data_IF_761957773670
#
_entry.id   IF_761957773670
#
_cell.length_a   1.000
_cell.length_b   1.000
_cell.length_c   1.000
_cell.angle_alpha   90.00
_cell.angle_beta   90.00
_cell.angle_gamma   90.00
#
_symmetry.space_group_name_H-M   'P 1'
#
loop_
_entity.id
_entity.type
_entity.pdbx_description
1 polymer ?
#
# COMPACT_ATOMS: atom_id res chain seq x y z
N UNK A 1 -1.53 49.25 -51.64
CA UNK A 1 -0.94 48.77 -50.74
C UNK A 1 0.53 48.25 -50.63
N UNK A 2 1.54 49.13 -50.37
CA UNK A 2 3.00 48.48 -50.15
C UNK A 2 3.42 47.16 -49.57
N UNK A 3 3.80 46.65 -50.72
CA UNK A 3 4.75 45.39 -50.40
C UNK A 3 6.66 45.87 -50.10
N UNK A 4 6.34 46.98 -49.07
CA UNK A 4 7.46 47.36 -47.99
C UNK A 4 8.27 46.19 -47.73
N UNK A 5 9.59 45.86 -48.85
CA UNK A 5 11.10 45.27 -48.02
C UNK A 5 11.03 45.78 -46.23
N UNK A 6 10.72 44.17 -45.66
CA UNK A 6 10.92 44.82 -44.18
C UNK A 6 12.45 44.90 -44.09
N UNK A 7 12.82 46.38 -43.85
CA UNK A 7 14.69 46.15 -43.51
C UNK A 7 14.63 45.49 -41.82
N UNK A 8 15.47 45.04 -41.75
CA UNK A 8 15.59 44.73 -40.74
C UNK A 8 16.73 45.61 -39.96
N UNK A 9 16.24 45.63 -38.46
CA UNK A 9 17.44 46.60 -37.90
C UNK A 9 18.88 45.90 -37.41
N UNK A 10 19.91 46.79 -37.59
CA UNK A 10 21.43 45.98 -37.57
C UNK A 10 21.36 45.47 -36.15
N UNK A 11 22.61 44.13 -36.05
CA UNK A 11 22.31 42.98 -34.92
C UNK A 11 22.50 43.79 -33.44
N UNK A 12 22.79 45.53 -33.55
CA UNK A 12 23.93 45.53 -32.79
C UNK A 12 22.66 46.72 -31.77
N UNK A 13 21.86 46.94 -32.38
CA UNK A 13 20.52 47.43 -32.01
C UNK A 13 19.77 47.04 -30.78
N UNK A 14 19.86 47.19 -29.78
CA UNK A 14 19.05 46.77 -28.23
C UNK A 14 17.56 46.37 -28.77
N UNK A 15 17.05 45.52 -28.52
CA UNK A 15 15.62 44.87 -28.30
C UNK A 15 14.94 45.89 -27.69
N UNK A 16 14.94 46.82 -26.71
CA UNK A 16 14.24 47.68 -26.27
C UNK A 16 14.20 48.77 -26.94
N UNK A 17 15.00 49.36 -28.00
CA UNK A 17 14.90 50.45 -29.15
C UNK A 17 14.23 49.95 -30.37
N UNK A 18 13.87 48.79 -30.63
CA UNK A 18 13.42 48.59 -32.04
C UNK A 18 12.00 49.28 -32.30
N UNK A 19 11.45 49.81 -31.34
CA UNK A 19 10.19 50.39 -31.47
C UNK A 19 10.54 51.98 -32.08
N UNK A 20 11.77 52.85 -31.66
CA UNK A 20 12.29 53.86 -32.70
C UNK A 20 12.14 53.90 -33.91
N UNK A 21 13.02 52.45 -34.56
CA UNK A 21 13.47 52.47 -36.07
C UNK A 21 12.22 52.51 -36.83
N UNK A 22 10.56 52.53 -36.31
CA UNK A 22 10.14 52.22 -37.11
C UNK A 22 9.43 53.52 -37.55
N UNK A 23 8.83 53.71 -39.01
CA UNK A 23 8.49 54.65 -39.58
C UNK A 23 7.13 55.18 -38.42
N UNK A 24 7.08 56.62 -37.75
CA UNK A 24 5.92 56.68 -37.05
C UNK A 24 4.62 57.20 -37.58
N UNK A 25 4.97 56.96 -39.08
CA UNK A 25 3.52 56.86 -40.19
C UNK A 25 2.96 55.72 -40.56
N UNK A 26 3.30 54.63 -40.39
CA UNK A 26 2.50 53.13 -40.54
C UNK A 26 1.38 53.29 -39.06
N UNK A 27 0.92 52.80 -40.02
CA UNK A 27 -0.53 52.51 -39.05
C UNK A 27 -0.02 51.55 -37.61
N UNK A 28 -0.57 51.41 -36.87
CA UNK A 28 -0.29 50.93 -35.42
C UNK A 28 -0.21 49.83 -35.65
N UNK A 29 -1.43 49.20 -36.35
CA UNK A 29 -1.85 47.59 -37.07
C UNK A 29 -0.11 46.65 -37.44
N UNK A 30 -0.09 47.93 -38.43
CA UNK A 30 1.16 47.79 -39.24
C UNK A 30 2.55 47.90 -38.57
N UNK A 31 3.14 48.77 -37.79
CA UNK A 31 3.85 48.89 -36.92
C UNK A 31 4.28 47.59 -35.68
N UNK A 32 2.94 47.20 -35.18
CA UNK A 32 3.22 45.92 -34.12
C UNK A 32 3.57 44.86 -34.72
N UNK A 33 3.32 44.40 -35.96
CA UNK A 33 3.51 43.50 -37.16
C UNK A 33 4.97 43.09 -37.47
N UNK A 34 5.34 44.71 -37.69
CA UNK A 34 6.95 44.79 -38.24
C UNK A 34 7.79 44.29 -37.06
N UNK A 35 7.17 45.29 -35.57
CA UNK A 35 7.79 45.12 -34.33
C UNK A 35 8.43 43.44 -34.54
N UNK A 36 6.47 42.96 -34.11
CA UNK A 36 7.25 41.08 -33.84
C UNK A 36 7.78 39.98 -35.02
N UNK A 37 7.73 40.90 -35.88
CA UNK A 37 8.40 40.04 -37.07
C UNK A 37 9.73 40.02 -36.75
N UNK A 38 10.45 41.47 -36.62
CA UNK A 38 12.01 41.47 -35.89
C UNK A 38 12.26 40.88 -34.70
N UNK A 39 10.72 40.93 -33.76
CA UNK A 39 11.48 39.76 -32.71
C UNK A 39 11.73 38.36 -32.88
N UNK A 40 10.74 37.87 -33.59
CA UNK A 40 10.61 37.08 -34.28
C UNK A 40 11.71 36.33 -34.99
N UNK A 41 12.57 36.99 -35.83
CA UNK A 41 13.33 36.72 -36.77
C UNK A 41 14.81 36.95 -35.76
N UNK A 42 14.90 37.50 -34.89
CA UNK A 42 15.96 37.63 -33.66
C UNK A 42 16.21 36.46 -33.20
N UNK A 43 15.25 36.54 -32.57
CA UNK A 43 14.52 34.86 -31.45
C UNK A 43 15.08 33.43 -32.25
N UNK A 44 14.93 33.39 -33.83
CA UNK A 44 15.06 32.30 -34.62
C UNK A 44 16.66 32.37 -35.26
N UNK A 45 17.75 33.64 -35.03
CA UNK A 45 18.82 33.11 -34.93
C UNK A 45 19.48 33.06 -33.41
N UNK A 46 18.94 33.02 -32.53
CA UNK A 46 19.66 32.87 -31.34
C UNK A 46 19.25 31.71 -31.01
N UNK A 47 20.31 30.68 -30.59
CA UNK A 47 19.94 28.95 -30.18
C UNK A 47 18.72 29.08 -28.92
N UNK A 48 18.15 28.28 -28.76
CA UNK A 48 17.18 27.96 -27.42
C UNK A 48 17.97 27.87 -26.30
N UNK A 49 19.25 28.38 -26.39
CA UNK A 49 19.90 27.93 -25.00
C UNK A 49 20.69 29.16 -24.79
N UNK A 50 20.21 30.14 -23.96
CA UNK A 50 20.91 31.21 -23.32
C UNK A 50 20.04 32.24 -22.69
N UNK A 51 19.54 32.58 -21.62
CA UNK A 51 19.34 33.44 -20.81
C UNK A 51 20.03 34.32 -21.39
N UNK A 52 19.58 35.53 -21.84
CA UNK A 52 20.48 36.78 -22.46
C UNK A 52 20.36 37.74 -21.21
N UNK A 53 21.01 37.46 -20.18
CA UNK A 53 21.84 38.50 -19.13
C UNK A 53 22.63 39.35 -19.58
N UNK A 54 22.30 40.26 -20.24
CA UNK A 54 22.52 41.87 -19.87
C UNK A 54 22.27 42.51 -18.14
N UNK A 55 23.78 42.81 -17.41
CA UNK A 55 23.43 43.29 -15.86
C UNK A 55 22.90 44.58 -16.14
N UNK A 56 21.33 44.38 -15.68
CA UNK A 56 20.85 46.05 -15.26
C UNK A 56 20.66 45.73 -13.81
N UNK A 57 21.93 46.54 -13.43
CA UNK A 57 21.84 47.06 -11.78
C UNK A 57 20.63 46.75 -11.09
N UNK A 58 20.43 45.74 -10.28
CA UNK A 58 19.90 46.04 -8.73
C UNK A 58 19.61 44.56 -7.76
N UNK A 59 20.68 43.78 -7.39
CA UNK A 59 20.15 42.76 -6.12
C UNK A 59 18.47 42.23 -6.00
N UNK A 60 19.17 41.36 -6.38
CA UNK A 60 18.91 39.76 -5.62
C UNK A 60 19.43 38.56 -6.97
N UNK A 61 19.73 37.36 -6.64
CA UNK A 61 19.97 36.18 -7.11
C UNK A 61 18.89 35.23 -7.10
N UNK A 62 17.97 35.04 -7.90
CA UNK A 62 16.97 34.38 -8.04
C UNK A 62 17.70 32.80 -8.78
N UNK A 63 16.87 31.80 -8.04
CA UNK A 63 17.26 30.31 -8.30
C UNK A 63 17.30 29.84 -9.58
N UNK A 64 18.58 29.29 -10.25
CA UNK A 64 18.63 29.11 -11.34
C UNK A 64 18.04 27.57 -11.93
N UNK A 65 16.44 27.87 -11.72
CA UNK A 65 15.88 26.65 -12.93
C UNK A 65 16.50 26.99 -13.87
N UNK A 66 17.21 25.82 -14.40
CA UNK A 66 17.63 25.54 -15.62
C UNK A 66 16.55 24.67 -16.29
N UNK A 67 15.78 25.56 -17.03
CA UNK A 67 14.59 24.69 -17.80
C UNK A 67 14.99 23.18 -18.51
N UNK A 68 14.13 22.00 -18.54
CA UNK A 68 14.76 20.83 -19.46
C UNK A 68 15.13 21.06 -20.69
N UNK A 69 15.80 21.34 -21.26
CA UNK A 69 16.59 21.00 -22.83
C UNK A 69 15.28 20.83 -23.36
N UNK A 70 14.81 21.41 -24.62
CA UNK A 70 13.06 20.50 -25.48
C UNK A 70 13.90 19.16 -25.92
N UNK A 71 12.82 18.36 -26.18
CA UNK A 71 13.52 17.03 -26.71
C UNK A 71 14.16 17.89 -28.47
N UNK A 72 15.15 16.45 -29.49
CA UNK A 72 14.90 16.95 -30.68
C UNK A 72 14.23 17.17 -31.38
N UNK A 73 12.98 16.38 -31.01
CA UNK A 73 11.47 16.70 -32.34
C UNK A 73 11.04 17.70 -31.81
N UNK A 74 10.74 17.69 -30.47
CA UNK A 74 9.62 19.28 -29.95
C UNK A 74 10.45 20.56 -30.55
N UNK A 75 12.29 20.62 -30.82
CA UNK A 75 12.74 21.69 -31.12
C UNK A 75 12.50 21.57 -32.69
N UNK A 76 12.24 20.63 -33.23
CA UNK A 76 12.08 20.55 -35.03
C UNK A 76 10.80 21.30 -35.03
N UNK A 77 9.56 20.93 -33.91
CA UNK A 77 8.33 20.88 -34.21
C UNK A 77 8.18 22.13 -33.90
N UNK A 78 8.94 22.67 -32.92
CA UNK A 78 8.82 24.32 -32.56
C UNK A 78 9.54 25.41 -33.44
N UNK A 79 10.43 25.04 -34.05
CA UNK A 79 10.89 25.88 -35.62
C UNK A 79 10.04 25.87 -36.73
N UNK A 80 8.90 24.52 -36.66
CA UNK A 80 8.07 24.76 -38.10
C UNK A 80 7.21 25.68 -37.90
N UNK A 81 6.76 25.54 -36.40
CA UNK A 81 5.66 26.35 -36.03
C UNK A 81 6.22 27.80 -36.10
N UNK A 82 7.12 28.15 -35.40
CA UNK A 82 7.85 29.67 -35.80
C UNK A 82 7.86 30.25 -37.18
N UNK A 83 8.26 28.88 -37.74
CA UNK A 83 8.55 29.88 -39.68
C UNK A 83 6.97 29.47 -40.07
N UNK A 84 6.23 29.30 -39.85
CA UNK A 84 4.33 29.27 -40.26
C UNK A 84 4.22 29.73 -39.71
N UNK A 85 3.84 30.67 -38.10
CA UNK A 85 3.58 32.00 -37.51
C UNK A 85 4.56 33.21 -38.70
N UNK A 86 5.64 33.04 -38.59
CA UNK A 86 6.38 33.90 -39.52
C UNK A 86 5.70 34.30 -40.96
N UNK A 87 5.65 33.06 -41.37
CA UNK A 87 4.47 33.25 -42.98
C UNK A 87 3.80 34.04 -42.70
N UNK A 88 3.07 33.73 -41.81
CA UNK A 88 1.44 33.95 -41.58
C UNK A 88 1.28 35.51 -41.54
N UNK A 89 2.11 35.86 -40.55
CA UNK A 89 2.34 37.15 -40.08
C UNK A 89 2.87 37.85 -41.45
N UNK A 90 3.71 37.40 -42.43
CA UNK A 90 4.28 37.88 -43.58
C UNK A 90 3.43 37.82 -44.38
N UNK A 91 2.68 36.91 -44.59
CA UNK A 91 1.22 37.02 -45.53
C UNK A 91 -0.06 38.65 -44.89
N UNK A 92 0.10 38.42 -44.07
CA UNK A 92 -0.80 39.62 -43.38
C UNK A 92 -2.49 38.81 -42.95
N UNK A 93 -2.22 37.44 -43.12
CA UNK A 93 -3.16 36.94 -42.14
C UNK A 93 -3.67 36.42 -40.76
N UNK A 94 -2.47 37.11 -39.94
CA UNK A 94 -2.73 37.44 -38.17
C UNK A 94 -3.16 38.77 -38.34
N UNK A 95 -3.87 39.25 -37.76
CA UNK A 95 -4.89 40.22 -37.20
C UNK A 95 -4.06 40.71 -35.88
N UNK A 96 -3.23 41.70 -36.38
CA UNK A 96 -2.57 42.87 -35.31
C UNK A 96 -2.81 44.15 -34.65
N UNK A 97 -4.37 43.74 -34.75
CA UNK A 97 -4.55 45.31 -33.92
C UNK A 97 -4.70 45.37 -32.59
N UNK A 98 -3.68 46.37 -32.11
CA UNK A 98 -3.78 46.31 -31.14
C UNK A 98 -4.78 46.62 -30.16
N UNK A 99 -5.67 47.36 -30.83
CA UNK A 99 -7.29 48.05 -30.58
C UNK A 99 -7.96 47.33 -30.80
N UNK A 100 -8.67 46.17 -29.87
CA UNK A 100 -9.71 45.66 -29.88
C UNK A 100 -9.57 43.91 -29.67
N UNK A 101 -9.99 43.57 -28.87
CA UNK A 101 -10.78 42.19 -28.60
C UNK A 101 -11.45 42.27 -27.46
N UNK A 102 -12.34 42.91 -27.05
CA UNK A 102 -13.00 42.70 -26.34
C UNK A 102 -14.54 42.01 -26.58
N UNK A 103 -14.49 41.06 -27.51
CA UNK A 103 -15.80 40.48 -28.40
C UNK A 103 -15.42 38.85 -27.38
N UNK A 104 -16.52 38.99 -26.15
CA UNK A 104 -16.54 38.11 -25.67
C UNK A 104 -17.13 37.11 -26.72
N UNK A 105 -17.75 37.05 -27.68
CA UNK A 105 -17.77 35.98 -28.61
C UNK A 105 -17.48 35.13 -29.25
N UNK A 106 -15.35 35.84 -29.74
CA UNK A 106 -14.77 34.89 -30.07
C UNK A 106 -13.90 34.06 -29.43
N UNK A 107 -13.92 34.47 -27.98
CA UNK A 107 -13.37 33.66 -26.68
C UNK A 107 -14.18 32.35 -26.57
N UNK A 108 -15.48 32.64 -26.94
CA UNK A 108 -15.98 31.03 -26.45
C UNK A 108 -15.81 29.72 -27.33
N UNK A 109 -15.64 30.75 -28.99
CA UNK A 109 -15.30 29.68 -29.71
C UNK A 109 -14.11 29.23 -29.95
N UNK A 110 -12.95 29.77 -29.42
CA UNK A 110 -11.93 29.42 -28.97
C UNK A 110 -11.86 28.74 -28.08
N UNK A 111 -12.48 28.47 -26.75
CA UNK A 111 -12.57 27.68 -25.50
C UNK A 111 -13.46 26.23 -26.38
N UNK A 112 -14.38 26.36 -27.43
CA UNK A 112 -14.59 25.15 -27.73
C UNK A 112 -13.23 24.24 -28.37
N UNK A 113 -12.82 24.46 -29.11
CA UNK A 113 -11.41 23.95 -29.57
C UNK A 113 -10.30 23.71 -28.60
N UNK A 114 -10.42 24.08 -27.14
CA UNK A 114 -9.01 23.62 -26.49
C UNK A 114 -9.24 22.30 -26.22
N UNK A 115 -7.98 21.43 -26.15
CA UNK A 115 -7.85 20.05 -25.33
C UNK A 115 -8.19 20.07 -24.22
N UNK A 116 -8.89 19.02 -23.70
CA UNK A 116 -9.24 19.39 -22.00
C UNK A 116 -7.68 19.00 -21.04
N UNK A 117 -7.45 19.99 -20.33
CA UNK A 117 -6.37 20.24 -19.44
C UNK A 117 -6.07 18.42 -19.13
N UNK A 118 -4.60 17.94 -18.97
CA UNK A 118 -4.20 16.77 -18.82
C UNK A 118 -4.62 16.19 -17.78
N UNK A 119 -4.61 17.54 -16.28
CA UNK A 119 -5.39 16.89 -14.98
C UNK A 119 -6.75 16.30 -15.30
N UNK A 120 -7.54 16.85 -15.95
CA UNK A 120 -8.87 16.61 -16.03
C UNK A 120 -8.44 15.26 -16.65
N UNK A 121 -8.34 15.19 -17.58
CA UNK A 121 -7.77 13.29 -18.40
C UNK A 121 -7.66 12.13 -17.24
N UNK A 122 -6.56 12.65 -16.23
CA UNK A 122 -5.84 11.99 -15.31
C UNK A 122 -7.39 11.82 -14.20
N UNK A 123 -7.60 13.13 -14.09
CA UNK A 123 -8.81 13.08 -12.52
C UNK A 123 -9.94 11.55 -13.45
N UNK A 124 -10.36 11.93 -14.72
CA UNK A 124 -10.96 11.22 -15.03
C UNK A 124 -11.10 9.64 -15.26
N UNK A 125 -9.73 9.12 -15.63
CA UNK A 125 -9.10 8.02 -15.48
C UNK A 125 -9.26 7.38 -13.86
N UNK A 126 -8.89 8.50 -13.54
CA UNK A 126 -9.06 7.97 -11.54
C UNK A 126 -10.12 7.54 -10.98
N UNK A 127 -11.22 8.69 -11.59
CA UNK A 127 -12.70 8.53 -11.04
C UNK A 127 -12.99 6.92 -11.71
N UNK A 128 -13.42 6.71 -12.90
CA UNK A 128 -12.96 5.54 -13.42
C UNK A 128 -12.61 4.30 -12.84
N UNK A 129 -11.64 4.48 -12.53
CA UNK A 129 -10.79 3.34 -11.89
C UNK A 129 -11.19 3.25 -10.40
N UNK A 130 -11.42 4.15 -9.59
CA UNK A 130 -11.99 4.52 -8.36
C UNK A 130 -13.66 3.54 -8.49
N UNK A 131 -14.48 4.06 -9.17
CA UNK A 131 -15.95 3.54 -9.12
C UNK A 131 -15.55 2.46 -9.42
N UNK A 132 -14.85 1.87 -10.76
CA UNK A 132 -15.25 0.41 -11.05
C UNK A 132 -14.24 -0.56 -9.33
N UNK A 133 -13.41 0.01 -8.70
CA UNK A 133 -13.31 -0.22 -7.33
C UNK A 133 -13.65 -0.82 -6.13
N UNK A 134 -15.07 0.11 -6.09
CA UNK A 134 -15.95 0.50 -5.64
C UNK A 134 -17.19 -0.33 -5.63
N UNK A 135 -17.31 -0.46 -6.60
CA UNK A 135 -18.55 -1.23 -7.48
C UNK A 135 -17.64 -3.02 -6.99
N UNK A 136 -16.61 -3.30 -7.67
CA UNK A 136 -16.43 -5.01 -6.88
C UNK A 136 -16.17 -4.78 -5.47
N UNK A 137 -15.76 -3.69 -4.23
CA UNK A 137 -16.04 -3.83 -3.44
C UNK A 137 -17.83 -4.13 -2.57
N UNK A 138 -18.44 -2.87 -3.46
CA UNK A 138 -19.68 -3.44 -3.14
C UNK A 138 -20.04 -4.78 -3.39
N UNK A 139 -20.13 -5.41 -4.19
CA UNK A 139 -20.43 -6.95 -5.22
C UNK A 139 -19.91 -7.83 -3.92
N UNK A 140 -18.53 -7.37 -3.37
CA UNK A 140 -18.15 -8.41 -2.35
C UNK A 140 -19.16 -8.97 -1.04
N UNK A 141 -19.00 -7.15 -0.48
CA UNK A 141 -19.39 -7.29 0.39
C UNK A 141 -21.05 -7.84 0.79
N UNK A 142 -21.98 -7.24 -0.47
CA UNK A 142 -23.28 -8.75 -0.44
C UNK A 142 -22.82 -10.21 -0.69
N UNK A 143 -21.87 -10.45 -1.05
CA UNK A 143 -21.82 -12.06 -1.35
C UNK A 143 -21.14 -12.29 0.03
N UNK A 144 -20.34 -11.73 0.79
CA UNK A 144 -19.99 -12.07 2.43
C UNK A 144 -21.52 -12.02 3.37
N UNK A 145 -22.49 -10.81 3.21
CA UNK A 145 -23.70 -10.88 3.53
C UNK A 145 -24.58 -12.17 3.39
N UNK A 146 -24.77 -12.19 2.25
CA UNK A 146 -25.47 -13.27 1.73
C UNK A 146 -24.89 -14.80 2.52
N UNK A 147 -23.35 -15.18 2.06
CA UNK A 147 -22.65 -16.32 3.04
C UNK A 147 -22.89 -15.82 4.67
N UNK A 148 -23.15 -15.18 5.02
CA UNK A 148 -23.68 -14.72 6.70
C UNK A 148 -24.67 -15.34 7.01
N UNK A 149 -25.86 -14.42 6.03
CA UNK A 149 -27.24 -15.00 6.14
C UNK A 149 -27.45 -16.69 5.95
N UNK A 150 -26.53 -17.40 5.18
CA UNK A 150 -26.43 -18.78 5.03
C UNK A 150 -25.89 -19.75 6.10
N UNK A 151 -24.94 -18.99 6.69
CA UNK A 151 -24.75 -19.72 7.77
C UNK A 151 -25.44 -19.67 9.28
N UNK A 152 -26.02 -18.50 8.96
CA UNK A 152 -27.10 -18.05 10.37
C UNK A 152 -28.25 -19.36 9.66
N UNK A 153 -28.52 -19.13 8.58
CA UNK A 153 -29.94 -19.89 8.38
C UNK A 153 -29.60 -21.80 8.78
N UNK A 154 -27.85 -22.21 8.09
CA UNK A 154 -27.74 -23.23 8.62
C UNK A 154 -27.72 -23.81 9.87
N UNK A 155 -27.36 -22.70 10.60
CA UNK A 155 -27.00 -23.10 12.11
C UNK A 155 -28.23 -23.01 12.65
N UNK A 156 -29.07 -22.06 12.47
CA UNK A 156 -30.53 -22.09 13.20
C UNK A 156 -31.27 -23.40 12.70
N UNK A 157 -31.09 -24.06 11.82
CA UNK A 157 -31.81 -25.17 11.31
C UNK A 157 -30.85 -26.35 12.18
N UNK A 158 -30.25 -26.14 12.06
CA UNK A 158 -29.24 -27.60 13.16
C UNK A 158 -29.62 -27.15 14.46
N UNK A 159 -29.54 -26.19 15.08
CA UNK A 159 -29.87 -26.04 16.55
C UNK A 159 -31.53 -26.23 16.77
N UNK A 160 -32.45 -25.70 15.61
CA UNK A 160 -33.68 -26.24 16.02
C UNK A 160 -33.89 -27.55 15.89
N UNK A 161 -33.29 -28.52 15.09
CA UNK A 161 -33.32 -29.87 14.68
C UNK A 161 -32.67 -30.94 15.83
N UNK A 162 -31.63 -30.53 16.57
CA UNK A 162 -31.02 -30.68 18.12
C UNK A 162 -32.56 -30.38 19.20
N UNK A 163 -32.79 -29.23 18.88
CA UNK A 163 -34.55 -28.72 20.23
C UNK A 163 -35.91 -29.65 19.73
N UNK A 164 -35.97 -29.37 18.67
CA UNK A 164 -36.82 -31.03 18.03
C UNK A 164 -36.59 -32.40 18.84
N UNK A 165 -35.22 -32.93 18.42
CA UNK A 165 -34.65 -34.10 19.04
C UNK A 165 -34.77 -34.09 20.57
N UNK A 166 -34.41 -33.14 21.20
CA UNK A 166 -34.57 -32.89 22.61
C UNK A 166 -36.12 -33.15 23.38
N UNK A 167 -36.70 -32.39 22.47
CA UNK A 167 -38.44 -32.41 23.06
C UNK A 167 -39.12 -33.70 23.03
N UNK A 168 -38.71 -34.36 21.92
CA UNK A 168 -38.92 -35.67 21.79
C UNK A 168 -38.52 -36.62 22.80
N UNK A 169 -37.55 -36.77 22.82
CA UNK A 169 -36.67 -37.51 23.65
C UNK A 169 -37.39 -37.69 25.52
N UNK A 170 -37.53 -36.47 25.96
CA UNK A 170 -38.33 -35.51 27.20
C UNK A 170 -39.77 -36.16 27.15
N UNK A 171 -40.80 -35.89 25.75
CA UNK A 171 -41.86 -36.41 25.62
C UNK A 171 -42.17 -38.03 25.64
N UNK A 172 -41.27 -38.70 25.42
CA UNK A 172 -41.03 -40.21 25.59
C UNK A 172 -40.77 -40.61 26.93
N UNK A 173 -40.21 -39.71 27.75
CA UNK A 173 -39.98 -40.40 29.17
C UNK A 173 -41.55 -40.29 29.80
N UNK A 174 -42.58 -39.14 29.74
CA UNK A 174 -43.25 -38.94 30.53
C UNK A 174 -44.49 -39.76 30.78
N UNK A 175 -44.56 -41.28 29.44
CA UNK A 175 -45.66 -41.87 29.47
C UNK A 175 -45.02 -43.62 29.81
N UNK A 176 -43.84 -43.86 30.67
CA UNK A 176 -43.60 -45.30 30.85
C UNK A 176 -42.58 -44.97 32.03
N UNK A 177 -43.46 -45.70 33.15
CA UNK A 177 -42.64 -46.50 34.62
C UNK A 177 -41.08 -46.52 33.98
N UNK A 178 -39.77 -45.40 34.11
CA UNK A 178 -38.19 -46.13 35.12
C UNK A 178 -37.72 -47.18 34.08
N UNK A 179 -37.08 -46.43 32.85
CA UNK A 179 -36.39 -46.75 31.88
C UNK A 179 -35.30 -45.13 32.39
N UNK A 180 -34.06 -45.85 33.58
CA UNK A 180 -32.78 -44.50 32.94
C UNK A 180 -32.58 -44.63 31.62
N UNK A 181 -32.87 -43.13 31.44
CA UNK A 181 -32.38 -43.50 29.74
C UNK A 181 -30.44 -43.27 29.73
N UNK A 182 -30.36 -43.74 29.35
CA UNK A 182 -28.38 -43.98 28.94
C UNK A 182 -28.24 -42.93 27.99
N UNK A 183 -28.87 -41.39 28.13
CA UNK A 183 -28.65 -40.67 27.38
C UNK A 183 -27.18 -40.12 26.70
N UNK A 184 -26.30 -40.84 26.93
CA UNK A 184 -24.88 -41.03 26.88
C UNK A 184 -24.35 -42.05 25.67
N UNK A 185 -25.13 -43.11 25.23
CA UNK A 185 -24.81 -44.30 24.23
C UNK A 185 -24.33 -43.38 22.99
N UNK A 186 -23.21 -43.36 22.32
CA UNK A 186 -22.89 -42.50 21.10
C UNK A 186 -23.57 -43.59 20.15
N UNK A 187 -24.55 -42.58 19.22
CA UNK A 187 -25.42 -43.15 18.32
C UNK A 187 -25.15 -44.26 17.55
N UNK A 188 -25.35 -45.42 17.50
CA UNK A 188 -25.06 -46.36 16.64
C UNK A 188 -24.71 -45.80 14.95
N UNK A 189 -25.26 -44.92 14.62
CA UNK A 189 -25.85 -44.83 13.54
C UNK A 189 -24.76 -43.72 13.05
N UNK A 190 -24.11 -43.22 13.68
CA UNK A 190 -22.58 -42.88 13.38
C UNK A 190 -21.30 -43.36 13.37
N UNK A 191 -21.47 -44.21 13.86
CA UNK A 191 -19.89 -44.97 14.20
C UNK A 191 -20.01 -45.14 12.74
N UNK A 192 -19.03 -45.25 11.84
CA UNK A 192 -18.02 -45.60 11.35
C UNK A 192 -18.43 -47.12 11.19
N UNK A 193 -18.55 -47.87 10.17
CA UNK A 193 -18.54 -49.41 10.44
C UNK A 193 -17.51 -50.40 10.86
N UNK A 194 -16.69 -49.96 10.94
CA UNK A 194 -15.36 -50.39 11.38
C UNK A 194 -15.20 -50.43 13.00
N UNK A 195 -16.41 -49.53 13.26
CA UNK A 195 -15.94 -49.18 14.81
C UNK A 195 -17.29 -50.07 15.59
N UNK A 196 -18.14 -50.60 14.85
CA UNK A 196 -19.53 -51.04 15.17
C UNK A 196 -19.04 -52.31 15.97
N UNK A 197 -18.25 -53.06 16.10
CA UNK A 197 -17.89 -54.26 16.42
C UNK A 197 -16.81 -54.40 17.45
N UNK A 198 -16.26 -53.18 17.68
CA UNK A 198 -15.51 -52.52 18.58
C UNK A 198 -16.45 -51.74 19.60
N UNK A 199 -17.72 -51.32 19.44
CA UNK A 199 -18.36 -50.92 20.22
C UNK A 199 -19.41 -52.41 20.97
N UNK A 200 -19.86 -53.34 20.16
CA UNK A 200 -20.62 -53.87 20.42
C UNK A 200 -19.78 -54.64 21.62
N UNK A 201 -18.63 -55.63 21.36
CA UNK A 201 -17.70 -55.45 22.33
C UNK A 201 -17.55 -55.13 23.43
N UNK A 202 -17.43 -53.25 23.85
CA UNK A 202 -17.76 -52.87 24.78
C UNK A 202 -18.91 -52.52 25.62
N UNK A 203 -20.04 -52.75 24.39
CA UNK A 203 -21.38 -53.23 25.44
C UNK A 203 -21.58 -54.10 26.03
N UNK A 204 -20.82 -55.49 25.58
CA UNK A 204 -21.01 -56.84 26.03
C UNK A 204 -20.31 -56.91 27.45
N UNK A 205 -19.10 -56.18 27.40
CA UNK A 205 -18.33 -56.26 28.77
C UNK A 205 -19.09 -55.30 29.57
N UNK A 206 -19.64 -53.97 29.04
CA UNK A 206 -20.70 -52.91 30.20
C UNK A 206 -21.32 -54.12 31.20
N UNK A 207 -22.34 -54.99 29.86
CA UNK A 207 -23.27 -55.54 30.19
C UNK A 207 -22.90 -56.65 31.39
N UNK A 208 -22.04 -57.08 30.94
CA UNK A 208 -21.17 -58.62 32.22
C UNK A 208 -20.73 -57.59 33.59
N UNK A 209 -20.01 -56.52 33.38
CA UNK A 209 -20.03 -56.14 34.61
C UNK A 209 -21.04 -55.33 35.57
N UNK A 210 -22.18 -55.11 34.35
CA UNK A 210 -23.42 -54.83 35.46
C UNK A 210 -24.45 -55.69 35.85
N UNK A 211 -24.48 -56.82 35.32
CA UNK A 211 -24.64 -58.43 36.01
C UNK A 211 -23.51 -58.70 37.13
N UNK A 212 -22.57 -58.42 37.36
CA UNK A 212 -21.65 -58.28 38.10
C UNK A 212 -21.60 -57.65 38.93
N UNK A 213 -22.23 -56.71 39.31
CA UNK A 213 -22.77 -55.36 40.20
C UNK A 213 -23.95 -55.78 40.69
N UNK A 214 -24.65 -56.48 40.10
CA UNK A 214 -26.35 -56.43 40.71
C UNK A 214 -25.94 -58.22 41.16
N UNK A 215 -25.10 -58.84 41.27
CA UNK A 215 -24.95 -60.09 41.61
C UNK A 215 -23.76 -59.96 42.82
N UNK A 216 -23.15 -58.98 43.21
CA UNK A 216 -22.37 -58.64 44.56
C UNK A 216 -23.06 -57.58 45.14
N UNK A 217 -24.17 -58.15 46.15
CA UNK A 217 -24.62 -56.87 46.94
C UNK A 217 -24.04 -56.90 48.63
N UNK A 218 -22.93 -57.27 48.62
CA UNK A 218 -22.61 -57.01 50.08
C UNK A 218 -21.20 -57.05 50.98
N UNK A 219 -19.92 -56.76 49.72
CA UNK A 219 -18.53 -56.53 50.33
C UNK A 219 -18.33 -55.73 49.74
N UNK A 220 -18.28 -54.79 48.67
CA UNK A 220 -17.71 -54.41 48.05
C UNK A 220 -16.93 -52.93 48.25
N UNK A 221 -16.84 -52.49 49.80
CA UNK A 221 -16.42 -51.03 50.24
C UNK A 221 -14.85 -51.05 50.55
N UNK A 222 -14.33 -52.34 50.83
CA UNK A 222 -13.07 -52.66 51.05
C UNK A 222 -12.01 -53.39 50.28
N UNK A 223 -12.79 -54.16 49.22
CA UNK A 223 -11.94 -54.32 47.79
C UNK A 223 -11.73 -53.21 46.92
N UNK A 224 -12.27 -51.97 47.48
CA UNK A 224 -12.55 -50.58 45.92
C UNK A 224 -11.57 -49.91 46.44
N UNK A 225 -10.79 -49.97 47.53
CA UNK A 225 -9.47 -48.64 48.90
C UNK A 225 -8.14 -49.62 48.10
N UNK A 226 -8.20 -50.70 47.69
CA UNK A 226 -6.95 -51.07 46.90
C UNK A 226 -6.42 -51.53 45.51
N UNK A 227 -7.60 -51.22 44.95
CA UNK A 227 -6.95 -51.43 43.19
C UNK A 227 -6.52 -50.80 43.14
N UNK A 228 -5.42 -51.42 42.31
CA UNK A 228 -4.11 -50.37 41.34
C UNK A 228 -4.89 -49.08 40.15
N UNK A 229 -6.02 -49.48 39.99
CA UNK A 229 -6.62 -48.61 39.53
C UNK A 229 -6.75 -47.28 40.07
N UNK A 230 -7.12 -47.47 41.28
CA UNK A 230 -7.55 -46.00 42.03
C UNK A 230 -6.30 -45.71 42.53
N UNK A 231 -5.23 -46.63 42.71
CA UNK A 231 -3.82 -45.72 42.87
C UNK A 231 -3.13 -45.29 41.31
N UNK A 232 -3.74 -45.29 40.33
CA UNK A 232 -3.28 -44.96 39.18
C UNK A 232 -3.88 -43.69 39.38
N UNK A 233 -5.08 -43.61 39.30
CA UNK A 233 -6.34 -42.35 39.49
C UNK A 233 -5.52 -41.35 40.48
N UNK A 234 -5.39 -41.30 41.47
CA UNK A 234 -4.91 -40.63 42.66
C UNK A 234 -3.20 -40.06 41.78
N UNK A 235 -2.66 -41.03 41.44
CA UNK A 235 -1.30 -40.73 40.59
C UNK A 235 -1.67 -39.55 39.47
N UNK A 236 -2.34 -39.92 38.87
CA UNK A 236 -2.66 -38.58 37.87
C UNK A 236 -3.55 -37.95 38.25
N UNK A 237 -4.29 -37.19 39.14
CA UNK A 237 -4.53 -35.96 39.92
C UNK A 237 -3.55 -35.51 39.68
N UNK A 238 -2.86 -36.03 41.01
CA UNK A 238 -1.35 -35.02 41.32
C UNK A 238 -0.44 -34.86 40.03
N UNK A 239 -0.39 -35.62 39.17
CA UNK A 239 0.46 -35.31 37.83
C UNK A 239 -0.93 -34.00 37.27
N UNK A 240 -1.95 -33.87 37.15
CA UNK A 240 -2.83 -32.83 36.59
C UNK A 240 -2.86 -31.75 37.07
N UNK A 241 -2.77 -31.37 38.56
CA UNK A 241 -2.55 -30.75 39.16
C UNK A 241 -1.18 -29.86 39.45
N UNK A 242 -0.26 -30.70 38.90
CA UNK A 242 1.22 -30.16 39.03
C UNK A 242 1.44 -29.82 37.39
N UNK A 243 0.41 -30.60 36.59
CA UNK A 243 0.65 -29.49 35.53
C UNK A 243 -0.05 -28.03 35.51
N UNK A 244 -1.36 -28.01 36.41
CA UNK A 244 -2.12 -27.37 36.09
C UNK A 244 -1.39 -25.71 36.90
N UNK A 245 -0.69 -26.05 38.02
CA UNK A 245 0.54 -25.42 38.68
C UNK A 245 1.65 -24.81 37.47
N UNK A 246 2.13 -25.94 37.12
CA UNK A 246 3.46 -25.69 36.11
C UNK A 246 2.68 -24.41 34.51
N UNK A 247 1.44 -24.41 34.47
CA UNK A 247 0.91 -24.09 33.32
C UNK A 247 0.51 -22.72 33.88
N UNK A 248 -0.01 -22.41 35.05
CA UNK A 248 -0.27 -20.93 35.36
C UNK A 248 1.18 -20.62 36.01
N UNK A 249 2.03 -21.23 36.65
CA UNK A 249 3.42 -20.58 36.66
C UNK A 249 3.98 -19.66 35.23
N UNK A 250 3.78 -20.69 34.31
CA UNK A 250 4.45 -20.39 33.31
C UNK A 250 3.74 -18.89 32.60
N UNK A 251 1.67 -19.28 32.76
CA UNK A 251 1.31 -17.98 32.35
C UNK A 251 1.74 -16.88 33.30
N UNK A 252 1.88 -16.78 34.64
CA UNK A 252 2.04 -15.80 35.48
C UNK A 252 3.29 -15.31 35.07
N UNK A 253 4.56 -15.67 34.73
CA UNK A 253 5.76 -15.27 34.08
C UNK A 253 5.78 -15.04 32.59
N UNK A 254 4.74 -15.43 31.24
CA UNK A 254 4.44 -14.34 30.52
C UNK A 254 3.94 -13.46 30.32
N UNK A 255 3.15 -12.76 31.15
CA UNK A 255 2.34 -11.63 31.97
C UNK A 255 3.39 -10.90 32.05
N UNK A 256 4.30 -11.04 33.25
CA UNK A 256 5.21 -10.31 33.89
C UNK A 256 5.96 -10.02 32.67
N UNK A 257 6.47 -10.76 31.84
CA UNK A 257 7.46 -10.32 31.00
C UNK A 257 6.56 -9.31 29.90
N UNK A 258 4.94 -9.79 29.44
CA UNK A 258 4.71 -8.58 28.16
C UNK A 258 4.80 -7.57 29.32
N UNK A 259 3.97 -7.23 30.09
CA UNK A 259 4.21 -6.08 31.02
C UNK A 259 5.39 -5.45 30.93
N UNK A 260 6.99 -5.91 31.04
CA UNK A 260 7.97 -5.52 31.34
C UNK A 260 8.26 -5.10 29.73
N UNK A 261 8.45 -5.79 28.45
CA UNK A 261 8.64 -5.42 27.29
C UNK A 261 7.44 -4.41 27.03
N UNK A 262 5.83 -3.97 27.19
CA UNK A 262 5.51 -3.02 27.16
C UNK A 262 5.99 -1.94 28.21
N UNK A 263 6.47 -2.12 29.07
CA UNK A 263 7.11 -0.73 29.62
C UNK A 263 8.40 0.17 29.26
N UNK A 264 9.69 -1.14 28.30
CA UNK A 264 10.39 -1.20 27.56
C UNK A 264 10.13 0.12 26.49
N UNK A 265 9.25 -0.68 25.31
CA UNK A 265 8.92 -0.14 24.59
C UNK A 265 7.80 1.02 24.57
N UNK A 266 7.36 1.23 25.61
CA UNK A 266 6.95 2.74 26.11
C UNK A 266 8.18 3.88 26.13
N UNK A 267 9.11 3.31 27.28
CA UNK A 267 10.30 4.59 27.23
C UNK A 267 10.70 4.15 26.30
N UNK A 268 11.03 3.73 25.46
CA UNK A 268 11.39 3.63 23.75
C UNK A 268 10.89 4.44 23.17
N UNK A 269 9.65 4.51 23.00
CA UNK A 269 8.89 5.57 22.39
C UNK A 269 8.96 7.19 22.73
N UNK A 270 8.83 7.15 24.22
CA UNK A 270 9.15 8.22 24.92
C UNK A 270 10.26 8.71 24.69
N UNK A 271 11.33 8.33 24.61
CA UNK A 271 12.54 8.46 24.61
C UNK A 271 12.39 9.44 23.01
N UNK A 272 12.51 8.43 21.91
CA UNK A 272 12.37 8.98 20.28
C UNK A 272 11.42 9.75 19.94
N UNK A 273 10.14 10.11 20.69
CA UNK A 273 9.34 11.11 20.43
C UNK A 273 9.64 12.34 21.38
N UNK A 274 10.89 12.33 22.68
CA UNK A 274 11.34 13.69 22.98
C UNK A 274 12.57 14.02 21.93
N UNK A 275 13.02 13.15 21.56
CA UNK A 275 14.27 13.39 21.01
C UNK A 275 13.61 13.87 19.10
N UNK A 276 12.74 13.43 18.89
CA UNK A 276 11.72 14.32 17.73
C UNK A 276 11.37 15.21 17.82
N UNK A 277 11.28 15.52 18.53
CA UNK A 277 10.23 16.95 19.28
C UNK A 277 11.74 18.12 19.40
N UNK A 278 12.97 17.69 19.65
CA UNK A 278 14.00 18.79 19.89
C UNK A 278 14.68 19.42 18.29
N UNK A 279 13.53 19.33 17.47
CA UNK A 279 13.91 19.97 16.30
C UNK A 279 12.49 21.38 15.91
N UNK A 280 12.81 22.27 16.80
CA UNK A 280 11.39 23.38 16.33
C UNK A 280 11.61 23.89 14.62
N UNK A 281 10.61 23.30 14.44
CA UNK A 281 10.19 24.33 12.96
C UNK A 281 10.45 25.62 12.97
N UNK A 282 11.77 25.81 12.67
CA UNK A 282 11.96 27.18 12.30
C UNK A 282 11.40 27.91 11.47
N UNK A 283 10.07 28.38 11.14
CA UNK A 283 9.22 28.82 10.57
C UNK A 283 9.95 30.53 10.72
N UNK A 284 10.67 30.61 9.90
CA UNK A 284 10.83 32.27 9.39
C UNK A 284 11.26 33.29 10.31
N UNK A 285 12.52 33.81 10.14
CA UNK A 285 12.28 35.34 10.23
C UNK A 285 14.18 35.61 9.99
N UNK A 286 14.84 36.71 9.32
CA UNK A 286 15.91 37.25 9.81
C UNK A 286 17.30 37.02 8.85
N UNK A 287 17.47 37.44 7.51
CA UNK A 287 18.80 37.74 7.42
C UNK A 287 20.05 36.95 7.26
N UNK A 288 20.58 37.16 6.45
CA UNK A 288 22.22 36.74 5.99
C UNK A 288 23.29 37.70 6.40
N UNK A 289 23.64 38.14 7.36
CA UNK A 289 24.81 38.77 7.54
C UNK A 289 26.01 37.72 7.99
N UNK A 290 27.83 37.64 6.99
CA UNK A 290 29.07 37.69 7.63
C UNK A 290 29.18 36.58 8.48
N UNK A 291 30.02 35.49 8.34
CA UNK A 291 31.46 35.56 7.59
C UNK A 291 31.92 34.41 7.76
N UNK A 292 32.62 34.36 6.81
CA UNK A 292 34.03 33.58 7.02
C UNK A 292 34.88 33.35 8.19
N UNK A 293 35.28 31.79 8.87
CA UNK A 293 36.41 31.57 9.77
C UNK A 293 36.77 30.58 9.43
N UNK A 294 38.05 30.49 9.38
CA UNK A 294 38.88 29.38 9.13
C UNK A 294 39.44 28.43 9.66
N UNK A 295 40.23 27.27 8.85
CA UNK A 295 41.05 26.59 9.09
C UNK A 295 41.70 26.55 10.95
N UNK A 296 41.33 25.41 11.57
CA UNK A 296 41.93 24.46 12.33
C UNK A 296 41.89 23.15 12.34
N UNK A 297 42.65 22.37 12.55
CA UNK A 297 42.87 20.78 12.70
C UNK A 297 42.89 20.88 13.91
N UNK A 298 41.69 20.24 14.44
CA UNK A 298 42.15 20.02 15.84
C UNK A 298 40.68 18.80 16.53
N UNK A 299 41.22 17.91 16.63
CA UNK A 299 40.27 16.38 17.45
C UNK A 299 38.89 17.23 18.12
N UNK A 300 38.03 17.15 17.94
CA UNK A 300 37.63 16.59 18.72
C UNK A 300 36.48 15.05 17.87
N UNK A 301 36.22 14.41 18.43
CA UNK A 301 35.25 12.81 18.30
C UNK A 301 34.09 13.07 17.50
N UNK A 302 34.11 12.12 16.30
CA UNK A 302 32.45 12.39 15.79
C UNK A 302 31.36 11.95 16.94
N UNK A 303 30.78 13.17 17.31
CA UNK A 303 29.53 13.01 18.48
C UNK A 303 28.69 12.22 17.09
N UNK A 304 28.50 10.85 17.31
CA UNK A 304 28.02 9.75 16.86
C UNK A 304 26.16 10.01 15.78
N UNK A 305 26.80 9.90 15.03
CA UNK A 305 26.15 10.15 13.83
C UNK A 305 24.79 9.33 13.93
N UNK A 306 23.72 9.85 14.07
CA UNK A 306 23.10 8.91 14.70
C UNK A 306 22.35 8.16 13.43
N UNK A 307 22.39 6.63 13.83
CA UNK A 307 21.96 5.78 12.54
C UNK A 307 21.43 5.75 11.62
N UNK A 308 19.77 6.44 12.11
CA UNK A 308 18.96 6.80 11.20
C UNK A 308 19.14 7.98 10.52
N UNK A 309 19.81 8.99 10.80
CA UNK A 309 20.05 10.37 9.89
C UNK A 309 20.97 9.52 8.75
N UNK A 310 21.80 9.09 9.22
CA UNK A 310 22.52 8.06 8.03
C UNK A 310 22.01 7.28 7.47
N UNK A 311 21.29 6.32 7.51
CA UNK A 311 20.28 5.30 6.79
C UNK A 311 19.10 6.47 6.17
N UNK A 312 18.69 7.47 6.39
CA UNK A 312 17.87 8.68 6.26
C UNK A 312 18.14 9.06 5.04
N UNK A 313 19.52 9.80 5.57
CA UNK A 313 20.49 10.19 4.21
C UNK A 313 20.65 9.40 3.01
N UNK A 314 21.02 8.29 3.30
CA UNK A 314 21.01 6.84 2.00
C UNK A 314 20.14 7.19 1.85
N UNK A 315 18.84 6.49 2.13
CA UNK A 315 17.45 6.78 1.45
C UNK A 315 17.02 8.11 0.91
N UNK A 316 17.70 9.20 0.94
CA UNK A 316 17.77 10.23 -0.04
C UNK A 316 18.29 10.27 -1.13
N UNK A 317 19.56 10.09 -0.81
CA UNK A 317 20.57 10.15 -1.80
C UNK A 317 20.35 8.66 -2.87
N UNK A 318 19.79 7.62 -2.41
CA UNK A 318 19.19 6.63 -3.42
C UNK A 318 17.69 7.12 -4.39
N UNK A 319 16.91 7.64 -3.25
CA UNK A 319 15.70 8.26 -4.52
C UNK A 319 16.17 9.04 -5.53
N UNK A 320 17.05 9.82 -5.40
CA UNK A 320 17.71 10.87 -6.88
C UNK A 320 18.47 10.22 -7.76
N UNK A 321 18.72 8.80 -6.90
CA UNK A 321 19.51 7.61 -8.42
C UNK A 321 19.02 8.05 -9.80
N UNK A 322 19.38 8.23 -10.49
CA UNK A 322 19.28 7.34 -11.90
C UNK A 322 18.95 6.32 -11.96
N UNK A 323 17.76 5.43 -13.05
CA UNK A 323 17.61 3.83 -12.75
C UNK A 323 18.53 3.25 -13.44
N UNK A 324 19.36 3.58 -14.21
CA UNK A 324 20.55 3.32 -14.31
C UNK A 324 21.69 2.80 -14.01
N UNK A 325 21.65 3.41 -12.88
CA UNK A 325 23.01 2.84 -12.04
C UNK A 325 22.19 2.44 -10.79
N UNK A 326 20.92 1.98 -10.80
CA UNK A 326 20.32 1.03 -9.57
C UNK A 326 20.30 -0.49 -9.99
N UNK A 327 21.24 -1.11 -8.76
CA UNK A 327 21.52 -2.60 -9.32
C UNK A 327 20.48 -3.84 -9.48
N UNK A 328 20.17 -4.40 -10.13
CA UNK A 328 18.88 -5.38 -9.95
C UNK A 328 18.11 -5.77 -9.51
N UNK A 329 18.61 -5.85 -8.20
CA UNK A 329 17.76 -6.50 -6.83
C UNK A 329 17.10 -4.78 -6.29
N UNK A 330 17.69 -3.84 -6.18
CA UNK A 330 17.12 -2.95 -5.47
C UNK A 330 16.04 -2.15 -6.33
N UNK A 331 16.29 -2.54 -7.63
CA UNK A 331 15.20 -2.28 -8.56
C UNK A 331 14.00 -2.96 -8.67
N UNK A 332 13.93 -4.17 -8.61
CA UNK A 332 13.03 -4.72 -7.85
C UNK A 332 11.99 -4.48 -6.68
N UNK A 333 12.56 -4.12 -5.64
CA UNK A 333 12.08 -3.51 -4.36
C UNK A 333 11.18 -2.35 -4.64
N UNK A 334 12.21 -1.31 -5.59
CA UNK A 334 11.12 -0.16 -6.30
C UNK A 334 10.05 -0.59 -6.33
N UNK A 335 9.92 -1.68 -7.29
CA UNK A 335 8.78 -2.09 -8.01
C UNK A 335 7.70 -2.43 -7.30
N UNK A 336 8.10 -3.72 -6.53
CA UNK A 336 7.32 -4.02 -5.39
C UNK A 336 6.56 -3.12 -4.32
N UNK A 337 7.53 -2.09 -4.29
CA UNK A 337 6.85 -1.27 -3.26
C UNK A 337 5.87 0.09 -3.79
N UNK A 338 6.28 0.16 -5.33
CA UNK A 338 4.98 1.22 -5.95
C UNK A 338 4.07 0.22 -6.63
N UNK A 339 3.52 -1.13 -6.05
CA UNK A 339 2.71 -1.94 -6.95
C UNK A 339 1.94 -2.23 -5.38
N UNK A 340 2.54 -1.76 -4.38
CA UNK A 340 1.46 -2.07 -3.08
C UNK A 340 0.28 -0.97 -2.87
N UNK A 341 -0.93 -1.70 -2.34
CA UNK A 341 -1.49 -0.40 -2.01
C UNK A 341 -1.11 0.34 -1.06
N UNK A 342 -1.84 1.99 -0.88
CA UNK A 342 -1.29 2.39 0.14
C UNK A 342 -1.88 2.32 1.96
N UNK A 343 -2.37 1.13 1.73
CA UNK A 343 -3.90 0.77 2.97
C UNK A 343 -3.43 -0.44 3.69
N UNK A 344 -1.87 -1.03 3.46
CA UNK A 344 -1.51 -1.95 4.03
C UNK A 344 -0.59 -1.48 5.51
N UNK A 345 -1.49 -1.52 6.25
CA UNK A 345 -0.66 -1.30 7.81
C UNK A 345 0.26 -2.06 8.48
N UNK A 346 1.08 -2.04 8.79
CA UNK A 346 2.31 -2.60 9.17
C UNK A 346 2.40 -4.31 9.43
N UNK A 347 2.57 -4.70 7.55
CA UNK A 347 2.85 -6.14 8.04
C UNK A 347 4.27 -6.29 8.41
N UNK A 348 4.06 -6.85 9.25
CA UNK A 348 4.92 -7.40 10.23
C UNK A 348 6.49 -7.75 9.13
N UNK A 349 7.66 -7.73 9.02
CA UNK A 349 8.39 -8.33 8.23
C UNK A 349 9.09 -8.93 8.68
N UNK A 350 8.27 -10.72 8.45
CA UNK A 350 8.85 -11.65 8.74
C UNK A 350 9.97 -12.04 7.58
N UNK A 351 11.27 -12.38 8.32
CA UNK A 351 11.92 -13.00 8.18
C UNK A 351 12.18 -13.25 6.67
N UNK A 352 13.48 -13.36 5.99
CA UNK A 352 14.07 -14.03 5.07
C UNK A 352 13.54 -15.60 5.26
N UNK A 353 12.95 -16.52 3.99
CA UNK A 353 12.62 -17.74 4.34
C UNK A 353 14.62 -18.03 3.67
N UNK A 354 14.92 -18.88 4.80
CA UNK A 354 16.04 -19.44 4.28
C UNK A 354 15.69 -20.52 3.49
N UNK A 355 16.83 -20.87 2.61
CA UNK A 355 16.80 -21.95 1.39
C UNK A 355 16.66 -23.52 2.38
N UNK A 356 15.43 -23.93 2.38
CA UNK A 356 15.03 -25.45 2.59
C UNK A 356 16.02 -26.34 2.06
N UNK A 357 16.47 -27.39 2.47
CA UNK A 357 17.54 -27.99 2.64
C UNK A 357 16.72 -29.34 1.59
N UNK A 358 17.32 -29.79 0.53
CA UNK A 358 16.84 -30.67 -0.51
C UNK A 358 16.47 -31.76 -0.02
N UNK A 359 14.97 -32.56 -0.51
CA UNK A 359 14.62 -34.12 0.38
C UNK A 359 16.12 -35.16 0.19
N UNK A 360 16.15 -35.87 0.75
CA UNK A 360 16.52 -37.09 0.32
C UNK A 360 15.85 -38.25 -0.50
N UNK A 361 16.63 -38.81 -1.42
CA UNK A 361 16.14 -39.70 -2.46
C UNK A 361 15.91 -41.38 -1.89
N UNK A 362 14.25 -41.58 -1.86
CA UNK A 362 14.19 -42.82 -1.87
C UNK A 362 12.85 -43.28 -1.19
N UNK A 363 11.92 -43.27 -1.85
CA UNK A 363 10.65 -44.13 -1.28
C UNK A 363 9.80 -44.38 -2.32
N UNK A 364 9.53 -45.08 -3.02
CA UNK A 364 8.59 -45.79 -4.05
C UNK A 364 7.08 -45.44 -4.20
N UNK A 365 7.44 -44.81 -6.09
CA UNK A 365 6.26 -44.47 -6.53
C UNK A 365 4.88 -45.62 -6.96
N UNK A 366 4.10 -45.66 -6.03
CA UNK A 366 3.06 -46.61 -6.53
C UNK A 366 2.39 -46.34 -7.93
N UNK A 367 2.03 -47.70 -8.62
CA UNK A 367 1.76 -47.00 -9.80
C UNK A 367 -0.10 -47.74 -10.10
N UNK A 368 -0.49 -47.26 -11.01
CA UNK A 368 -2.08 -47.72 -11.08
C UNK A 368 -2.21 -49.15 -12.04
N UNK A 369 -3.19 -49.83 -11.51
CA UNK A 369 -3.21 -51.04 -11.94
C UNK A 369 -3.68 -51.10 -13.69
N UNK A 370 -3.16 -51.19 -14.29
CA UNK A 370 -4.13 -51.27 -15.68
C UNK A 370 -4.82 -52.83 -15.27
N UNK A 371 -6.47 -52.59 -15.88
CA UNK A 371 -7.02 -53.96 -16.67
C UNK A 371 -7.07 -53.88 -17.76
N UNK A 372 -6.71 -55.57 -17.82
CA UNK A 372 -7.21 -55.81 -19.14
C UNK A 372 -8.18 -56.53 -19.54
N UNK A 373 -9.10 -56.29 -19.96
CA UNK A 373 -10.10 -57.58 -21.00
C UNK A 373 -9.49 -58.02 -21.80
N UNK A 374 -9.95 -59.04 -21.93
CA UNK A 374 -10.22 -59.93 -23.15
C UNK A 374 -11.16 -61.33 -22.43
#
# INVERSE_FOLDING_TARGET
>A
MGSGVISQPHPTVPTSSYHKHLPPDLPEALRTRHLLMWCASWAAKQPPSAPSSKPGSSSKPASSSKLPTLSANDAKLAKSIQTEVMNLLAAGKLDTNVISRTDKSAAAAQAANLAPHDQNIKNLKRKNDFMSGIAQAKAEDGAWTDLIQEYKARSSSVMSSLNAQRDQLSRSQDKGKGREISDWEPWDNELDDKWSEAAATARDSLRLNRQRRTSVSGDTNRIRAHSPISARLKSLELKSDKLHETVNTASAMAEQVHVKLDAIFSNLSETLKSRSVQYPASTSAAGPSSSMSKMIPGASEPAAQDPILLLRGISRSDATRPDSQISAPVRRTRQSIATAPPDAGVSRYTAVSAPTPRRPPGTPRRTPRKTKET
#
